data_IF_440049829508
#
_entry.id   IF_440049829508
#
_cell.length_a   1.000
_cell.length_b   1.000
_cell.length_c   1.000
_cell.angle_alpha   90.00
_cell.angle_beta   90.00
_cell.angle_gamma   90.00
#
_symmetry.space_group_name_H-M   'P 1'
#
loop_
_entity.id
_entity.type
_entity.pdbx_description
1 polymer ?
#
# COMPACT_ATOMS: atom_id res chain seq x y z
N UNK A 1 -15.39 -2.74 -61.75
CA UNK A 1 -14.34 -1.98 -61.03
C UNK A 1 -14.40 -1.07 -59.92
N UNK A 2 -15.49 -1.75 -59.07
CA UNK A 2 -14.64 -2.56 -57.40
C UNK A 2 -13.26 -1.98 -57.14
N UNK A 3 -12.83 -1.23 -57.60
CA UNK A 3 -11.21 0.04 -56.82
C UNK A 3 -11.81 0.90 -55.78
N UNK A 4 -12.85 1.57 -56.36
CA UNK A 4 -13.03 3.27 -55.01
C UNK A 4 -14.02 3.26 -54.09
N UNK A 5 -14.37 1.71 -53.44
CA UNK A 5 -14.64 1.40 -52.35
C UNK A 5 -14.16 1.36 -51.08
N UNK A 6 -13.01 1.23 -51.51
CA UNK A 6 -11.98 0.59 -50.17
C UNK A 6 -11.32 2.33 -49.49
N UNK A 7 -11.22 3.66 -50.74
CA UNK A 7 -10.74 4.38 -50.24
C UNK A 7 -11.41 5.12 -49.17
N UNK A 8 -12.79 5.02 -48.85
CA UNK A 8 -13.48 5.80 -47.88
C UNK A 8 -13.85 4.86 -46.55
N UNK A 9 -13.82 3.54 -46.39
CA UNK A 9 -13.42 3.06 -45.23
C UNK A 9 -12.51 3.25 -44.57
N UNK A 10 -10.91 3.38 -45.01
CA UNK A 10 -10.06 3.90 -43.71
C UNK A 10 -9.99 5.39 -43.60
N UNK A 11 -10.62 6.11 -43.91
CA UNK A 11 -10.68 7.83 -43.27
C UNK A 11 -11.96 7.84 -42.05
N UNK A 12 -12.69 6.71 -41.93
CA UNK A 12 -13.91 6.27 -40.74
C UNK A 12 -13.03 5.77 -39.63
N UNK A 13 -12.15 4.84 -39.99
CA UNK A 13 -11.35 4.19 -39.13
C UNK A 13 -10.49 5.00 -38.32
N UNK A 14 -9.82 5.76 -38.85
CA UNK A 14 -9.14 6.78 -38.34
C UNK A 14 -9.69 7.67 -37.29
N UNK A 15 -11.08 8.13 -37.74
CA UNK A 15 -11.82 9.26 -37.25
C UNK A 15 -12.56 8.37 -35.54
N UNK A 16 -12.34 7.13 -35.73
CA UNK A 16 -13.27 6.51 -35.02
C UNK A 16 -12.37 6.50 -33.60
N UNK A 17 -10.94 5.91 -34.18
CA UNK A 17 -9.56 5.97 -32.76
C UNK A 17 -9.29 6.73 -32.44
N UNK A 18 -9.62 8.22 -32.83
CA UNK A 18 -9.05 9.48 -32.29
C UNK A 18 -10.26 10.24 -31.03
N UNK A 19 -11.47 9.46 -30.98
CA UNK A 19 -12.48 9.99 -30.04
C UNK A 19 -11.93 9.05 -28.91
N UNK A 20 -11.36 7.72 -28.98
CA UNK A 20 -11.33 6.83 -27.92
C UNK A 20 -10.31 7.62 -26.58
N UNK A 21 -9.55 8.92 -26.91
CA UNK A 21 -8.23 9.23 -26.10
C UNK A 21 -8.82 10.75 -25.10
N UNK A 22 -10.14 10.54 -25.15
CA UNK A 22 -10.68 11.99 -24.36
C UNK A 22 -11.65 11.23 -23.19
N UNK A 23 -11.61 10.47 -22.25
CA UNK A 23 -12.15 10.19 -21.12
C UNK A 23 -10.92 10.73 -20.32
N UNK A 24 -11.36 12.35 -20.13
CA UNK A 24 -10.62 12.93 -18.99
C UNK A 24 -10.74 12.27 -17.42
N UNK A 25 -9.50 11.99 -17.34
CA UNK A 25 -9.43 11.43 -15.70
C UNK A 25 -9.65 12.67 -15.07
N UNK A 26 -10.43 13.30 -14.55
CA UNK A 26 -10.69 14.28 -13.30
C UNK A 26 -10.55 12.87 -12.03
N UNK A 27 -9.22 12.49 -12.06
CA UNK A 27 -8.85 12.37 -10.37
C UNK A 27 -8.66 14.14 -9.78
N UNK A 28 -10.12 13.80 -9.45
CA UNK A 28 -10.01 14.59 -8.38
C UNK A 28 -9.00 13.62 -7.30
N UNK A 29 -8.13 14.39 -7.04
CA UNK A 29 -7.32 14.52 -5.60
C UNK A 29 -7.73 15.16 -4.86
N UNK A 30 -8.77 14.04 -4.43
CA UNK A 30 -9.06 14.19 -2.74
C UNK A 30 -8.36 14.98 -1.93
N UNK A 31 -8.15 16.08 -1.72
CA UNK A 31 -6.94 16.79 -0.96
C UNK A 31 -6.77 16.06 0.48
N UNK A 32 -5.86 15.12 0.54
CA UNK A 32 -5.34 14.37 1.35
C UNK A 32 -5.09 15.58 1.91
N UNK A 33 -6.13 15.53 3.36
CA UNK A 33 -5.73 16.50 4.73
C UNK A 33 -4.65 15.85 5.28
N UNK A 34 -3.38 16.12 4.69
CA UNK A 34 -1.82 16.16 5.94
C UNK A 34 -2.99 16.40 6.96
N UNK A 35 -2.80 14.92 7.89
CA UNK A 35 -3.23 14.91 9.28
C UNK A 35 -2.22 15.71 9.75
N UNK A 36 -2.44 17.22 10.86
CA UNK A 36 -1.40 17.58 11.23
C UNK A 36 0.22 16.79 11.51
N UNK A 37 1.28 16.46 11.90
CA UNK A 37 2.16 15.94 12.59
C UNK A 37 2.01 16.66 13.70
N UNK A 38 1.54 15.48 14.77
CA UNK A 38 1.19 14.96 15.79
C UNK A 38 2.85 14.08 16.14
N UNK A 39 3.69 14.82 16.56
CA UNK A 39 4.70 13.82 17.26
C UNK A 39 4.18 13.28 18.33
N UNK A 40 4.20 11.34 17.87
CA UNK A 40 3.89 10.70 18.91
C UNK A 40 4.81 11.07 19.81
N UNK A 41 3.94 10.92 20.97
CA UNK A 41 4.52 10.83 22.47
C UNK A 41 4.49 9.82 23.02
N UNK A 42 6.57 9.36 23.05
CA UNK A 42 6.37 8.00 23.42
C UNK A 42 6.70 8.27 25.24
N UNK A 43 5.63 7.28 25.90
CA UNK A 43 5.69 7.56 27.40
C UNK A 43 6.95 6.61 27.85
N UNK A 44 7.83 6.99 28.14
CA UNK A 44 8.94 6.23 28.52
C UNK A 44 8.95 5.92 30.35
N UNK A 45 8.26 5.16 30.88
CA UNK A 45 8.27 4.63 31.99
C UNK A 45 9.63 5.24 32.91
N UNK A 46 8.89 6.88 33.58
CA UNK A 46 10.16 7.25 34.27
C UNK A 46 10.28 6.81 35.41
N UNK A 47 9.93 5.90 36.17
CA UNK A 47 10.66 4.77 37.46
C UNK A 47 12.00 4.69 37.44
N UNK A 48 12.47 5.00 36.43
CA UNK A 48 14.15 4.98 35.87
C UNK A 48 14.74 6.41 35.75
N UNK A 49 14.24 7.74 36.37
CA UNK A 49 14.70 8.89 36.38
C UNK A 49 15.09 9.70 37.69
N UNK A 50 14.89 8.82 38.52
CA UNK A 50 15.12 9.38 40.24
C UNK A 50 16.08 9.12 40.27
N UNK A 51 16.96 7.53 39.65
CA UNK A 51 18.25 7.60 40.09
C UNK A 51 19.20 7.68 39.27
N UNK A 52 20.10 8.49 40.03
CA UNK A 52 21.29 8.69 39.34
C UNK A 52 22.65 7.63 38.37
N UNK A 53 21.60 6.48 38.21
CA UNK A 53 22.18 5.59 37.27
C UNK A 53 22.14 5.82 35.80
N UNK A 54 23.03 6.00 35.46
CA UNK A 54 23.24 5.87 33.89
C UNK A 54 22.67 4.43 33.73
N UNK A 55 21.22 4.22 33.39
CA UNK A 55 20.17 2.92 32.78
C UNK A 55 21.32 2.93 31.66
N UNK A 56 22.01 2.40 31.32
CA UNK A 56 22.92 1.72 30.16
C UNK A 56 20.96 1.29 29.33
N UNK A 57 20.45 2.96 28.42
CA UNK A 57 19.43 2.00 27.48
C UNK A 57 19.85 0.90 26.82
N UNK A 58 19.45 0.13 26.38
CA UNK A 58 19.77 -1.49 26.00
C UNK A 58 19.92 -0.56 23.90
N UNK A 59 21.63 -0.12 23.98
CA UNK A 59 21.96 0.75 22.93
C UNK A 59 22.16 -0.47 21.85
N UNK A 60 21.60 -2.11 21.80
CA UNK A 60 21.58 -2.53 21.14
C UNK A 60 20.27 -3.05 20.49
N UNK A 61 20.34 -2.69 19.15
CA UNK A 61 19.62 -3.57 18.28
C UNK A 61 19.00 -4.55 18.20
N UNK A 62 17.82 -5.42 17.38
CA UNK A 62 18.08 -7.12 17.87
C UNK A 62 19.09 -7.73 17.42
N UNK A 63 19.53 -8.92 17.87
CA UNK A 63 20.69 -9.70 17.61
C UNK A 63 19.96 -10.10 16.52
N UNK A 64 21.23 -9.72 15.11
CA UNK A 64 20.27 -10.97 13.94
C UNK A 64 20.95 -12.31 13.77
N UNK A 65 20.08 -13.15 13.61
CA UNK A 65 20.18 -14.71 13.60
C UNK A 65 20.48 -15.13 12.27
N UNK A 66 20.47 -14.72 11.39
CA UNK A 66 20.78 -14.54 10.13
C UNK A 66 19.86 -15.25 8.94
N UNK A 67 18.66 -14.78 9.29
CA UNK A 67 17.04 -14.86 8.48
C UNK A 67 17.28 -14.26 7.32
N UNK A 68 17.14 -13.88 6.50
CA UNK A 68 16.79 -12.77 5.49
C UNK A 68 15.30 -11.28 5.90
N UNK A 69 16.29 -10.42 5.94
CA UNK A 69 15.42 -9.12 6.17
C UNK A 69 15.20 -8.25 5.00
N UNK A 70 13.98 -7.54 5.25
CA UNK A 70 13.36 -6.82 4.07
C UNK A 70 14.20 -5.36 4.22
N UNK A 71 14.78 -5.42 3.09
CA UNK A 71 15.28 -4.19 2.99
C UNK A 71 15.15 -2.70 2.36
N UNK A 72 15.10 -1.60 2.31
CA UNK A 72 15.00 -0.60 2.01
C UNK A 72 13.55 -0.04 2.07
N UNK A 73 12.59 0.49 0.49
CA UNK A 73 11.39 1.27 0.70
C UNK A 73 10.84 -0.14 0.43
N UNK A 74 9.37 -0.69 1.14
CA UNK A 74 8.40 -1.40 1.18
C UNK A 74 7.32 -1.02 -0.51
N UNK A 75 6.93 -1.21 -1.16
CA UNK A 75 5.78 -1.10 -1.62
C UNK A 75 4.37 -2.02 -0.93
N UNK A 76 3.62 -0.77 -0.41
CA UNK A 76 1.96 -1.33 -0.26
C UNK A 76 1.21 -1.73 -1.14
N UNK A 77 0.23 -3.01 -1.19
CA UNK A 77 -0.60 -2.48 -1.91
C UNK A 77 -1.68 -3.22 -1.00
N UNK A 78 -2.99 -2.48 -1.27
CA UNK A 78 -3.94 -3.27 -0.68
C UNK A 78 -5.23 -3.40 -1.66
N UNK A 79 -5.57 -5.21 -1.36
CA UNK A 79 -6.49 -5.57 -2.08
C UNK A 79 -7.60 -5.82 -1.43
N UNK A 80 -8.94 -5.57 -1.73
CA UNK A 80 -9.88 -5.63 -0.66
C UNK A 80 -11.25 -6.47 -1.41
N UNK A 81 -11.22 -7.42 -0.71
CA UNK A 81 -11.85 -8.58 -0.99
C UNK A 81 -13.01 -8.57 -0.84
N UNK A 82 -14.04 -7.74 -1.76
CA UNK A 82 -15.99 -6.95 -1.12
C UNK A 82 -16.56 -7.98 -2.18
N UNK A 83 -17.56 -8.84 -2.39
CA UNK A 83 -17.70 -9.56 -3.21
C UNK A 83 -19.56 -8.75 -3.36
N UNK A 84 -19.83 -8.57 -2.12
CA UNK A 84 -21.59 -7.35 -1.35
C UNK A 84 -21.24 -6.42 -1.23
N UNK A 85 -20.09 -5.78 -1.51
CA UNK A 85 -20.15 -4.55 -0.99
C UNK A 85 -20.13 -4.50 0.65
N UNK A 86 -20.49 -5.52 1.65
CA UNK A 86 -20.93 -5.18 3.08
C UNK A 86 -19.96 -4.77 3.53
N UNK A 87 -18.93 -3.56 3.19
CA UNK A 87 -18.30 -3.00 4.62
C UNK A 87 -18.80 -1.47 4.69
N UNK A 88 -18.07 -1.00 5.86
CA UNK A 88 -18.48 0.79 6.00
C UNK A 88 -18.02 1.24 5.28
N UNK A 89 -18.44 2.46 5.36
CA UNK A 89 -18.28 3.48 3.71
C UNK A 89 -17.31 3.93 3.72
N UNK A 90 -16.53 3.72 5.06
CA UNK A 90 -15.27 4.46 5.29
C UNK A 90 -13.96 3.37 5.33
N UNK A 91 -14.55 2.20 5.37
CA UNK A 91 -13.18 0.99 5.30
C UNK A 91 -11.73 1.04 4.54
N UNK A 92 -12.22 1.29 3.34
CA UNK A 92 -11.10 1.28 2.27
C UNK A 92 -10.20 2.30 2.27
N UNK A 93 -10.73 3.53 2.25
CA UNK A 93 -10.47 4.84 2.56
C UNK A 93 -9.60 5.15 3.97
N UNK A 94 -10.05 4.41 5.16
CA UNK A 94 -9.21 4.12 6.32
C UNK A 94 -7.64 3.70 6.29
N UNK A 95 -7.88 2.40 5.15
CA UNK A 95 -6.86 1.48 5.14
C UNK A 95 -5.37 1.90 4.24
N UNK A 96 -6.33 2.64 3.21
CA UNK A 96 -5.54 3.57 2.12
C UNK A 96 -4.45 4.85 2.96
N UNK A 97 -5.34 5.33 3.49
CA UNK A 97 -4.89 6.28 4.35
C UNK A 97 -3.76 5.81 5.29
N UNK A 98 -3.80 4.70 6.38
CA UNK A 98 -2.77 4.36 7.11
C UNK A 98 -1.49 3.62 6.06
N UNK A 99 -1.33 3.38 5.19
CA UNK A 99 -0.22 2.59 4.49
C UNK A 99 0.12 4.08 4.05
N UNK A 100 -0.76 5.40 3.36
CA UNK A 100 -0.31 7.01 3.05
C UNK A 100 0.31 7.40 4.30
N UNK A 101 0.65 6.67 5.36
CA UNK A 101 0.19 8.10 6.87
C UNK A 101 1.27 7.16 7.05
N UNK A 102 2.06 5.64 7.25
CA UNK A 102 2.64 5.10 7.80
C UNK A 102 4.18 5.25 7.79
N UNK A 103 4.67 5.47 6.53
CA UNK A 103 5.70 6.13 6.05
C UNK A 103 6.43 7.26 6.71
N UNK A 104 7.51 7.04 6.90
CA UNK A 104 8.45 7.84 7.45
C UNK A 104 7.85 8.32 8.67
N UNK A 105 6.71 7.87 9.14
CA UNK A 105 6.13 7.82 10.47
C UNK A 105 7.69 7.17 11.74
N UNK A 106 7.26 8.01 13.02
CA UNK A 106 8.68 7.10 14.08
C UNK A 106 7.62 5.76 14.45
N UNK A 107 6.70 5.47 14.21
CA UNK A 107 6.23 4.39 14.51
C UNK A 107 6.79 3.03 13.39
N UNK A 108 6.53 3.53 12.24
CA UNK A 108 7.38 2.75 11.16
C UNK A 108 8.98 2.96 11.29
N UNK A 109 10.21 3.33 12.14
CA UNK A 109 11.11 3.77 12.75
C UNK A 109 11.41 3.01 13.74
N UNK A 110 10.81 2.02 14.23
CA UNK A 110 10.93 1.11 15.03
C UNK A 110 11.49 -0.06 14.55
N UNK A 111 11.36 -0.02 12.93
CA UNK A 111 11.81 -1.06 12.22
C UNK A 111 13.58 -0.78 12.15
N UNK A 112 14.15 0.05 12.57
CA UNK A 112 15.62 -0.10 12.67
C UNK A 112 16.45 -0.96 13.59
N UNK A 113 15.36 -1.45 14.25
CA UNK A 113 16.01 -2.33 15.38
C UNK A 113 16.58 -3.61 14.92
N UNK A 114 15.75 -3.83 13.65
CA UNK A 114 15.61 -5.04 12.44
C UNK A 114 16.24 -5.32 11.72
N UNK A 115 17.77 -5.08 11.81
CA UNK A 115 19.32 -4.96 10.90
C UNK A 115 19.50 -6.31 10.49
N UNK A 116 19.90 -6.50 9.35
CA UNK A 116 21.08 -7.21 8.98
C UNK A 116 22.67 -7.33 8.98
N UNK A 117 23.41 -8.45 8.68
CA UNK A 117 24.92 -7.87 8.87
C UNK A 117 25.27 -6.81 8.32
N UNK A 118 24.94 -6.40 7.30
CA UNK A 118 25.02 -5.25 6.10
C UNK A 118 24.28 -4.15 6.51
N UNK A 119 23.64 -3.75 7.92
CA UNK A 119 23.03 -2.88 8.81
C UNK A 119 21.60 -2.06 7.40
N UNK A 120 21.14 -3.18 6.59
CA UNK A 120 20.10 -2.87 6.33
C UNK A 120 19.21 -3.09 6.99
N UNK A 121 17.84 -2.49 6.82
CA UNK A 121 16.65 -2.51 7.44
C UNK A 121 15.63 -2.07 6.30
N UNK A 122 14.14 -2.14 7.03
CA UNK A 122 13.47 -1.81 6.29
C UNK A 122 13.21 -0.42 6.25
N UNK A 123 13.46 0.96 5.48
CA UNK A 123 13.61 2.22 5.48
C UNK A 123 12.52 2.92 5.40
N UNK A 124 11.49 2.41 4.75
CA UNK A 124 10.07 3.47 4.72
C UNK A 124 9.00 2.73 4.36
N UNK A 125 7.68 2.71 4.12
CA UNK A 125 6.82 2.14 3.02
C UNK A 125 6.26 3.53 2.37
N UNK A 126 5.94 2.85 1.28
CA UNK A 126 5.18 3.72 0.53
C UNK A 126 3.53 3.12 -0.13
N UNK A 127 2.69 4.01 -0.18
CA UNK A 127 1.19 2.79 -0.71
C UNK A 127 1.33 2.89 -2.12
N UNK A 128 1.67 2.26 -2.76
CA UNK A 128 1.57 2.01 -3.86
C UNK A 128 0.59 1.63 -4.68
N UNK A 129 -1.00 1.65 -4.02
CA UNK A 129 -2.07 1.17 -4.99
C UNK A 129 -2.91 0.44 -4.31
N UNK A 130 -3.97 0.43 -4.86
CA UNK A 130 -5.50 -0.16 -3.91
C UNK A 130 -6.16 -1.09 -5.31
N UNK A 131 -6.62 -2.20 -4.98
CA UNK A 131 -7.53 -2.33 -5.97
C UNK A 131 -8.71 -3.15 -5.23
N UNK A 132 -9.92 -2.99 -5.77
CA UNK A 132 -11.21 -4.02 -5.62
C UNK A 132 -11.89 -5.10 -6.13
N UNK A 133 -11.56 -5.96 -5.43
CA UNK A 133 -11.99 -7.70 -6.63
C UNK A 133 -13.62 -7.56 -5.96
N UNK A 134 -13.91 -7.98 -6.29
CA UNK A 134 -15.74 -8.02 -6.43
C UNK A 134 -16.42 -9.93 -7.31
N UNK A 135 -15.20 -10.44 -7.41
CA UNK A 135 -15.59 -11.57 -7.89
C UNK A 135 -15.86 -12.78 -6.66
N UNK A 136 -17.04 -12.84 -6.81
CA UNK A 136 -18.03 -13.91 -5.80
C UNK A 136 -16.83 -14.93 -4.58
N UNK A 137 -17.25 -14.57 -3.44
CA UNK A 137 -16.38 -15.52 -2.35
C UNK A 137 -16.59 -17.37 -3.03
N UNK A 138 -15.78 -18.23 -2.80
CA UNK A 138 -15.80 -19.63 -3.14
C UNK A 138 -16.96 -19.94 -2.05
N UNK A 139 -17.51 -21.02 -2.84
CA UNK A 139 -18.53 -21.88 -2.46
C UNK A 139 -18.54 -22.45 -1.09
N UNK A 140 -19.31 -22.91 -0.31
CA UNK A 140 -19.61 -23.74 1.33
C UNK A 140 -20.07 -24.69 1.66
N UNK A 141 -19.29 -25.82 1.26
CA UNK A 141 -18.03 -26.25 1.81
C UNK A 141 -16.85 -25.48 0.52
N UNK A 142 -15.65 -25.48 0.75
CA UNK A 142 -14.41 -25.77 -0.74
C UNK A 142 -14.27 -26.60 -1.33
N UNK A 143 -15.06 -26.72 -2.49
CA UNK A 143 -14.63 -28.08 -3.28
C UNK A 143 -13.15 -28.22 -3.92
N UNK A 144 -12.52 -29.78 -3.54
CA UNK A 144 -11.41 -30.29 -4.58
C UNK A 144 -11.44 -29.59 -6.14
N UNK A 145 -12.52 -29.59 -7.09
CA UNK A 145 -12.49 -28.87 -7.68
C UNK A 145 -12.45 -27.79 -7.68
N UNK A 146 -12.31 -26.32 -6.70
CA UNK A 146 -12.06 -24.92 -6.62
C UNK A 146 -10.78 -25.16 -7.20
N UNK A 147 -10.05 -25.68 -6.60
CA UNK A 147 -8.37 -25.55 -6.30
C UNK A 147 -7.76 -26.07 -7.77
N UNK A 148 -8.24 -27.06 -8.53
CA UNK A 148 -7.57 -27.25 -9.62
C UNK A 148 -8.00 -26.40 -11.15
N UNK A 149 -7.42 -25.38 -11.06
CA UNK A 149 -7.61 -24.29 -12.23
C UNK A 149 -6.09 -24.64 -12.80
#
# INVERSE_FOLDING_TARGET
MQKRLFLGMGLLIVAIMAVIGSNLFNASAAGVSSASSRKPHFFLNQSLVHSNATIPFATRNLTYHGGPVMVGTANAYAIFWEPGGNVASNYNSLIERYFGDIGGSSLYHINTQYTNSSHGFASNAVFAGAWVDTHAYPESPLLDSDLQH
#
